data_IF_701428021605
#
_entry.id   IF_701428021605
#
_cell.length_a   1.000
_cell.length_b   1.000
_cell.length_c   1.000
_cell.angle_alpha   90.00
_cell.angle_beta   90.00
_cell.angle_gamma   90.00
#
_symmetry.space_group_name_H-M   'P 1'
#
loop_
_entity.id
_entity.type
_entity.pdbx_description
1 polymer ?
#
# COMPACT_ATOMS: atom_id res chain seq x y z
N UNK A 1 -2.97 13.45 -12.26
CA UNK A 1 -1.62 13.27 -12.80
C UNK A 1 -0.89 15.05 -12.09
N UNK A 2 0.14 14.76 -11.85
CA UNK A 2 0.85 16.41 -11.69
C UNK A 2 1.26 16.64 -13.41
N UNK A 3 0.73 17.13 -13.85
CA UNK A 3 0.98 17.96 -15.34
C UNK A 3 2.07 19.19 -15.11
N UNK A 4 2.79 19.15 -16.05
CA UNK A 4 3.75 20.45 -16.16
C UNK A 4 3.48 21.55 -15.56
N UNK A 5 2.08 21.90 -15.52
CA UNK A 5 1.50 23.66 -15.08
C UNK A 5 1.13 23.44 -14.06
N UNK A 6 0.91 22.27 -12.95
CA UNK A 6 1.12 22.62 -11.06
C UNK A 6 2.46 23.14 -10.91
N UNK A 7 3.12 24.08 -11.22
CA UNK A 7 4.63 24.20 -10.98
C UNK A 7 4.80 24.68 -9.14
N UNK A 8 3.44 24.85 -8.94
CA UNK A 8 3.98 25.36 -7.11
C UNK A 8 3.40 24.06 -6.30
N UNK A 9 2.49 23.11 -6.40
CA UNK A 9 2.60 22.24 -5.82
C UNK A 9 3.27 20.98 -5.69
N UNK A 10 3.84 21.02 -6.25
CA UNK A 10 4.86 19.65 -6.72
C UNK A 10 6.48 20.01 -6.52
N UNK A 11 6.69 21.40 -6.38
CA UNK A 11 7.82 21.64 -6.58
C UNK A 11 9.33 20.44 -5.16
N UNK A 12 9.18 19.87 -4.40
CA UNK A 12 9.94 19.67 -3.36
C UNK A 12 9.78 17.93 -3.74
N UNK A 13 8.73 17.51 -4.19
CA UNK A 13 8.63 15.87 -4.46
C UNK A 13 9.94 15.80 -5.82
N UNK A 14 9.70 16.27 -6.56
CA UNK A 14 10.53 16.70 -7.72
C UNK A 14 11.81 17.23 -7.52
N UNK A 15 12.38 18.08 -6.31
CA UNK A 15 13.69 18.15 -6.27
C UNK A 15 14.32 16.95 -5.74
N UNK A 16 15.37 16.23 -6.17
CA UNK A 16 16.31 15.27 -5.85
C UNK A 16 16.68 15.25 -4.43
N UNK A 17 16.98 16.87 -3.96
CA UNK A 17 17.59 17.24 -2.44
C UNK A 17 16.93 16.85 -1.59
N UNK A 18 15.44 17.12 -1.44
CA UNK A 18 14.78 16.95 -0.91
C UNK A 18 13.88 16.04 -0.79
N UNK A 19 13.14 15.28 -2.13
CA UNK A 19 12.59 14.09 -2.08
C UNK A 19 13.09 12.68 -1.89
N UNK A 20 14.86 12.70 -1.89
CA UNK A 20 15.90 11.75 -2.13
C UNK A 20 15.73 11.33 -3.16
N UNK A 21 15.93 9.49 -3.56
CA UNK A 21 16.21 8.66 -4.51
C UNK A 21 15.49 7.98 -5.92
N UNK A 22 13.74 8.73 -5.00
CA UNK A 22 12.65 7.99 -5.96
C UNK A 22 11.55 9.04 -6.09
N UNK A 23 10.66 9.47 -6.78
CA UNK A 23 9.43 10.74 -6.92
C UNK A 23 7.74 9.38 -6.56
N UNK A 24 7.64 8.91 -7.42
CA UNK A 24 6.49 7.97 -7.91
C UNK A 24 6.90 6.91 -6.68
N UNK A 25 7.67 6.18 -6.65
CA UNK A 25 7.69 4.59 -5.80
C UNK A 25 8.22 5.51 -4.59
N UNK A 26 8.88 6.33 -4.30
CA UNK A 26 8.76 6.83 -2.79
C UNK A 26 7.56 7.62 -2.43
N UNK A 27 6.61 7.81 -2.91
CA UNK A 27 5.44 8.75 -2.51
C UNK A 27 3.78 7.50 -2.42
N UNK A 28 4.33 6.89 -3.77
CA UNK A 28 2.82 6.24 -3.67
C UNK A 28 3.01 4.84 -3.86
N UNK A 29 4.55 4.34 -4.50
CA UNK A 29 4.47 2.56 -4.79
C UNK A 29 4.53 1.90 -3.36
N UNK A 30 5.37 3.08 -2.13
CA UNK A 30 5.48 2.61 -0.91
C UNK A 30 3.55 2.09 -0.44
N UNK A 31 3.03 2.71 -0.62
CA UNK A 31 1.33 2.56 0.11
C UNK A 31 0.87 1.00 -1.12
N UNK A 32 1.21 0.98 -1.87
CA UNK A 32 1.26 -0.17 -2.79
C UNK A 32 1.65 -1.38 -1.75
N UNK A 33 3.11 -1.27 -1.93
CA UNK A 33 3.65 -2.31 -1.03
C UNK A 33 3.18 -2.56 0.29
N UNK A 34 3.20 -1.46 0.96
CA UNK A 34 2.62 -1.57 2.33
C UNK A 34 0.96 -2.42 2.37
N UNK A 35 0.24 -2.16 1.62
CA UNK A 35 -1.05 -2.66 1.49
C UNK A 35 -1.03 -4.64 0.72
N UNK A 36 -0.40 -4.40 0.16
CA UNK A 36 0.49 -6.04 0.10
C UNK A 36 0.82 -6.68 0.91
N UNK A 37 1.43 -6.10 1.73
CA UNK A 37 2.20 -7.13 3.08
C UNK A 37 0.98 -6.84 4.01
N UNK A 38 0.34 -5.56 4.25
CA UNK A 38 -0.82 -5.72 5.65
C UNK A 38 -2.14 -6.68 5.06
N UNK A 39 -2.59 -6.75 3.53
CA UNK A 39 -3.37 -8.26 3.49
C UNK A 39 -2.88 -9.06 3.24
N UNK A 40 -1.93 -9.53 3.15
CA UNK A 40 -1.21 -10.87 2.67
C UNK A 40 -0.34 -11.79 3.77
N UNK A 41 0.62 -10.56 4.20
CA UNK A 41 1.34 -11.33 5.20
C UNK A 41 3.01 -11.93 4.73
N UNK A 42 2.34 -11.50 3.24
CA UNK A 42 3.76 -12.00 2.67
C UNK A 42 5.55 -11.08 2.51
N UNK A 43 6.32 -11.37 2.69
CA UNK A 43 7.29 -10.98 2.76
C UNK A 43 8.16 -10.91 1.58
N UNK A 44 8.70 -9.86 1.01
CA UNK A 44 9.11 -9.80 -0.44
C UNK A 44 10.69 -10.31 -0.39
N UNK A 45 11.32 -11.65 -1.15
CA UNK A 45 12.14 -12.06 -1.45
C UNK A 45 12.98 -11.71 -2.20
N UNK A 46 12.70 -11.21 -3.48
CA UNK A 46 13.33 -10.01 -4.60
C UNK A 46 12.43 -9.82 -5.55
N UNK A 47 12.65 -8.63 -6.03
CA UNK A 47 12.21 -7.73 -6.99
C UNK A 47 12.89 -7.43 -8.21
N UNK A 48 12.08 -7.30 -9.62
CA UNK A 48 12.53 -6.62 -10.53
C UNK A 48 11.95 -5.08 -10.81
N UNK A 49 12.71 -4.52 -11.39
CA UNK A 49 12.01 -3.15 -11.09
C UNK A 49 12.38 -2.52 -12.73
N UNK A 50 11.30 -1.66 -12.60
CA UNK A 50 11.22 -0.67 -14.08
C UNK A 50 10.82 0.80 -13.91
N UNK A 51 11.81 1.68 -13.75
CA UNK A 51 11.27 3.19 -13.51
C UNK A 51 11.40 4.04 -15.18
N UNK A 52 10.64 4.81 -14.96
CA UNK A 52 10.71 5.31 -15.92
C UNK A 52 10.41 7.33 -15.74
N UNK A 53 10.79 7.96 -16.39
CA UNK A 53 10.97 9.96 -16.44
C UNK A 53 10.25 10.34 -17.62
N UNK A 54 8.88 10.41 -17.72
CA UNK A 54 8.33 10.49 -18.19
C UNK A 54 7.44 11.82 -18.96
N UNK A 55 7.70 13.05 -17.87
CA UNK A 55 7.41 14.56 -17.63
C UNK A 55 9.23 14.99 -17.69
N UNK A 56 9.14 15.82 -19.33
CA UNK A 56 10.69 16.36 -19.74
C UNK A 56 10.91 17.48 -18.55
N UNK A 57 12.46 17.38 -18.15
CA UNK A 57 13.23 18.26 -17.04
C UNK A 57 12.81 17.48 -15.83
N UNK A 58 12.13 16.76 -15.35
CA UNK A 58 12.31 15.80 -14.28
C UNK A 58 13.43 14.72 -14.27
N UNK A 59 14.11 14.42 -13.12
CA UNK A 59 15.24 13.74 -12.88
C UNK A 59 14.51 12.08 -12.00
N UNK A 60 13.46 12.55 -11.52
CA UNK A 60 12.85 11.25 -10.49
C UNK A 60 12.04 10.59 -11.23
N UNK A 61 11.68 9.42 -11.00
CA UNK A 61 10.90 8.42 -11.44
C UNK A 61 9.60 9.25 -11.37
N UNK A 62 8.56 9.35 -12.55
CA UNK A 62 7.12 9.48 -12.27
C UNK A 62 6.33 8.37 -12.48
N UNK A 63 6.55 7.37 -12.80
CA UNK A 63 5.83 5.98 -13.24
C UNK A 63 7.05 4.53 -12.57
N UNK A 64 6.46 3.81 -12.62
CA UNK A 64 7.08 1.96 -12.25
C UNK A 64 6.36 0.88 -12.00
N UNK A 65 7.28 0.26 -12.26
CA UNK A 65 6.62 -1.10 -13.00
C UNK A 65 7.70 -2.26 -12.02
N UNK A 66 7.26 -3.02 -11.03
CA UNK A 66 7.88 -3.30 -9.95
C UNK A 66 7.42 -5.13 -9.71
N UNK A 67 7.96 -6.25 -10.77
CA UNK A 67 7.80 -7.79 -10.81
C UNK A 67 8.05 -7.63 -9.22
N UNK A 68 7.22 -8.42 -8.49
CA UNK A 68 7.84 -9.63 -6.88
C UNK A 68 7.78 -10.60 -7.00
N UNK A 69 8.62 -11.22 -6.27
CA UNK A 69 9.11 -12.75 -5.41
C UNK A 69 8.71 -12.87 -4.37
N UNK A 70 7.57 -13.34 -3.87
CA UNK A 70 7.40 -13.57 -2.30
C UNK A 70 8.51 -14.91 -1.50
N UNK A 71 8.48 -14.75 -0.34
CA UNK A 71 9.05 -16.20 0.33
C UNK A 71 8.02 -16.97 0.35
N UNK A 72 7.94 -18.22 0.24
CA UNK A 72 7.21 -19.16 -0.05
C UNK A 72 6.87 -19.60 -1.54
N UNK A 73 7.33 -18.79 -2.69
CA UNK A 73 6.72 -18.65 -4.08
C UNK A 73 6.18 -18.03 -4.57
N UNK A 74 5.00 -17.07 -4.11
CA UNK A 74 4.33 -16.59 -4.61
C UNK A 74 4.90 -15.13 -5.04
N UNK A 75 3.97 -14.81 -5.81
CA UNK A 75 4.64 -13.78 -7.24
C UNK A 75 3.22 -12.51 -7.08
N UNK A 76 3.76 -10.94 -7.65
CA UNK A 76 3.29 -10.04 -7.32
C UNK A 76 3.48 -9.27 -8.75
N UNK A 77 2.91 -8.11 -8.72
CA UNK A 77 3.46 -7.15 -9.83
C UNK A 77 2.72 -5.53 -8.99
N UNK A 78 3.20 -4.73 -8.47
CA UNK A 78 3.02 -3.53 -7.76
C UNK A 78 3.46 -2.43 -9.07
N UNK A 79 2.32 -1.59 -9.27
CA UNK A 79 2.11 -0.78 -10.22
C UNK A 79 1.63 0.78 -9.35
N UNK A 80 3.06 1.90 -10.23
CA UNK A 80 2.45 3.87 -9.28
C UNK A 80 2.91 4.20 -10.33
N UNK A 81 2.12 5.23 -10.41
CA UNK A 81 2.07 6.42 -11.67
C UNK A 81 1.70 7.31 -10.89
N UNK A 82 2.42 8.46 -11.58
CA UNK A 82 1.78 9.93 -11.43
C UNK A 82 1.46 10.80 -12.24
N UNK A 83 1.22 9.88 -13.70
CA UNK A 83 1.16 10.39 -15.30
C UNK A 83 0.11 9.60 -15.58
N UNK A 84 -0.79 8.49 -14.66
CA UNK A 84 -1.44 8.09 -15.46
C UNK A 84 -2.58 9.21 -16.10
N UNK A 85 -3.13 9.71 -17.10
CA UNK A 85 -4.03 10.50 -17.36
C UNK A 85 -5.20 10.25 -16.81
N UNK A 86 -6.19 10.56 -16.18
CA UNK A 86 -7.50 10.22 -16.27
C UNK A 86 -7.71 9.16 -14.68
N UNK A 87 -7.11 8.91 -14.21
CA UNK A 87 -7.11 8.26 -12.87
C UNK A 87 -6.65 9.40 -11.75
N UNK A 88 -7.83 9.47 -10.81
CA UNK A 88 -7.68 9.93 -9.34
C UNK A 88 -6.41 9.21 -8.25
N UNK A 89 -6.90 8.73 -7.48
CA UNK A 89 -5.91 7.75 -6.26
C UNK A 89 -6.10 6.38 -6.92
N UNK A 90 -6.71 5.94 -7.70
CA UNK A 90 -6.83 4.57 -7.89
C UNK A 90 -6.45 3.17 -7.16
N UNK A 91 -6.44 3.52 -5.86
CA UNK A 91 -5.37 2.22 -5.33
C UNK A 91 -6.08 1.30 -5.05
N UNK A 92 -6.09 0.53 -5.34
CA UNK A 92 -5.93 -1.08 -5.74
C UNK A 92 -5.26 -2.42 -5.19
N UNK A 93 -6.05 -3.43 -4.94
CA UNK A 93 -5.40 -4.71 -4.64
C UNK A 93 -6.13 -6.16 -5.21
N UNK A 94 -5.66 -6.93 -5.77
CA UNK A 94 -6.03 -8.34 -6.17
C UNK A 94 -5.10 -9.04 -6.02
N UNK A 95 -5.81 -10.23 -5.19
CA UNK A 95 -4.89 -11.18 -4.88
C UNK A 95 -5.53 -12.93 -5.05
N UNK A 96 -4.92 -13.41 -5.45
CA UNK A 96 -5.17 -14.36 -6.11
C UNK A 96 -4.84 -15.74 -5.30
N UNK A 97 -5.78 -16.39 -4.74
CA UNK A 97 -5.38 -17.71 -3.87
C UNK A 97 -5.96 -18.80 -4.44
N UNK A 98 -5.32 -20.08 -3.86
CA UNK A 98 -5.51 -21.35 -4.40
C UNK A 98 -6.91 -21.39 -4.25
N UNK A 99 -8.04 -21.14 -3.27
CA UNK A 99 -9.42 -21.43 -3.38
C UNK A 99 -10.21 -20.54 -3.79
N UNK A 100 -9.73 -19.16 -3.32
CA UNK A 100 -10.60 -17.81 -3.72
C UNK A 100 -9.98 -16.74 -4.35
N UNK A 101 -10.61 -15.78 -5.07
CA UNK A 101 -9.75 -14.33 -4.94
C UNK A 101 -10.80 -13.27 -4.64
N UNK A 102 -9.86 -12.05 -4.14
CA UNK A 102 -10.23 -10.96 -3.39
C UNK A 102 -9.91 -9.78 -4.27
N UNK A 103 -10.58 -8.69 -4.53
CA UNK A 103 -10.30 -7.45 -5.10
C UNK A 103 -11.22 -6.02 -4.32
N UNK A 104 -9.85 -4.90 -3.91
CA UNK A 104 -10.80 -3.48 -2.79
C UNK A 104 -10.26 -2.62 -4.02
N UNK A 105 -10.99 -1.40 -4.14
CA UNK A 105 -10.88 -0.46 -4.68
C UNK A 105 -11.17 0.38 -3.27
N UNK A 106 -9.98 1.84 -3.30
CA UNK A 106 -10.08 2.71 -2.15
C UNK A 106 -11.09 3.89 -2.42
N UNK A 107 -11.04 3.97 -4.02
CA UNK A 107 -12.70 4.80 -3.90
C UNK A 107 -13.73 4.03 -3.88
N UNK A 108 -13.93 2.66 -3.55
CA UNK A 108 -14.69 1.96 -3.13
C UNK A 108 -14.88 1.27 -1.62
N UNK A 109 -14.37 1.78 -0.89
CA UNK A 109 -13.58 1.25 -0.09
C UNK A 109 -14.53 0.81 0.80
N UNK A 110 -15.96 0.65 0.70
CA UNK A 110 -17.16 -0.75 1.94
C UNK A 110 -17.48 -1.78 0.94
N UNK A 111 -16.52 -2.09 -0.19
CA UNK A 111 -16.91 -3.62 -0.84
C UNK A 111 -15.85 -4.30 -0.91
N UNK A 112 -15.87 -5.36 -0.66
CA UNK A 112 -14.60 -6.27 -1.08
C UNK A 112 -15.28 -7.69 -1.69
N UNK A 113 -14.90 -7.41 -3.02
CA UNK A 113 -15.55 -8.29 -3.92
C UNK A 113 -14.66 -10.09 -3.76
N UNK A 114 -15.04 -11.03 -3.33
CA UNK A 114 -14.43 -12.28 -3.27
C UNK A 114 -14.82 -13.04 -4.58
N UNK A 115 -13.98 -13.69 -5.35
CA UNK A 115 -14.65 -14.59 -6.46
C UNK A 115 -13.57 -16.09 -6.13
N UNK A 116 -14.78 -16.68 -6.24
CA UNK A 116 -14.45 -18.37 -5.99
C UNK A 116 -15.07 -19.17 -7.32
N UNK A 117 -14.38 -20.10 -7.84
CA UNK A 117 -14.45 -20.32 -9.59
C UNK A 117 -16.27 -21.44 -9.43
N UNK A 118 -16.64 -21.66 -8.06
CA UNK A 118 -17.62 -22.97 -8.18
C UNK A 118 -18.91 -21.95 -7.82
N UNK A 119 -18.79 -20.59 -7.50
CA UNK A 119 -19.80 -19.88 -6.91
C UNK A 119 -20.13 -18.54 -8.00
N UNK A 120 -21.03 -17.80 -8.01
CA UNK A 120 -21.25 -16.70 -8.57
C UNK A 120 -20.18 -15.10 -6.98
N UNK A 121 -19.89 -14.38 -7.70
CA UNK A 121 -19.03 -13.41 -7.24
C UNK A 121 -20.17 -13.16 -5.87
N UNK A 122 -19.46 -12.73 -5.13
CA UNK A 122 -19.55 -12.16 -3.75
C UNK A 122 -19.13 -11.02 -3.53
N UNK A 123 -20.27 -9.84 -3.00
CA UNK A 123 -19.56 -8.55 -2.54
C UNK A 123 -19.60 -8.72 -0.96
N UNK A 124 -18.85 -8.26 0.10
CA UNK A 124 -19.37 -8.34 1.18
C UNK A 124 -18.53 -6.75 1.37
N UNK A 125 -19.97 -6.37 2.68
CA UNK A 125 -19.81 -5.07 2.22
C UNK A 125 -19.90 -4.64 4.29
N UNK A 126 -19.55 -3.82 4.88
CA UNK A 126 -18.88 -3.39 5.96
C UNK A 126 -19.71 -3.24 6.73
N UNK A 127 -20.13 -3.07 8.17
CA UNK A 127 -21.09 -2.48 8.82
C UNK A 127 -22.24 -4.11 9.15
N UNK A 128 -22.32 -4.88 8.21
CA UNK A 128 -22.97 -6.28 8.09
C UNK A 128 -22.46 -7.43 9.26
N UNK A 129 -23.14 -7.45 9.26
CA UNK A 129 -23.01 -8.80 10.78
C UNK A 129 -22.03 -10.07 10.09
N UNK A 130 -22.26 -10.09 9.22
CA UNK A 130 -20.98 -11.47 8.77
C UNK A 130 -19.47 -10.85 8.56
N UNK A 131 -19.13 -9.57 8.86
CA UNK A 131 -18.14 -9.44 9.04
C UNK A 131 -17.50 -9.28 10.62
N UNK A 132 -16.05 -9.61 10.39
CA UNK A 132 -15.51 -10.07 11.93
C UNK A 132 -14.05 -9.47 11.96
N UNK A 133 -13.38 -9.60 12.83
CA UNK A 133 -11.82 -9.23 13.27
C UNK A 133 -11.91 -7.74 12.86
N UNK A 134 -10.49 -7.44 12.32
CA UNK A 134 -10.05 -6.17 12.30
C UNK A 134 -11.58 -5.52 11.20
N UNK A 135 -12.24 -6.32 10.12
CA UNK A 135 -13.34 -5.19 9.71
C UNK A 135 -14.28 -4.88 10.60
N UNK A 136 -14.83 -5.89 11.72
CA UNK A 136 -15.76 -5.50 12.40
C UNK A 136 -15.08 -4.45 13.51
N UNK A 137 -13.98 -4.18 14.27
CA UNK A 137 -13.23 -3.53 15.10
C UNK A 137 -13.26 -2.30 14.34
N UNK A 138 -12.80 -1.63 12.91
CA UNK A 138 -12.50 -0.71 12.09
C UNK A 138 -13.71 -0.32 11.76
N UNK A 139 -15.35 -0.72 11.86
CA UNK A 139 -16.40 -0.01 11.87
C UNK A 139 -17.31 0.35 12.10
N UNK A 140 -17.23 1.93 12.22
CA UNK A 140 -18.06 2.73 13.51
C UNK A 140 -19.26 3.22 13.39
N UNK A 141 -20.43 2.88 11.92
CA UNK A 141 -21.51 3.44 11.94
C UNK A 141 -22.00 1.62 11.29
N UNK A 142 -23.28 1.63 11.47
CA UNK A 142 -24.11 0.93 10.97
C UNK A 142 -23.82 0.53 8.76
N UNK A 143 -24.51 -0.76 9.00
CA UNK A 143 -24.55 -0.88 7.14
C UNK A 143 -25.49 0.25 6.71
N UNK A 144 -25.47 0.15 5.43
CA UNK A 144 -26.43 1.31 4.68
C UNK A 144 -25.60 2.43 4.73
N UNK A 145 -24.86 2.91 6.00
CA UNK A 145 -24.49 4.05 6.05
C UNK A 145 -22.80 4.54 5.35
N UNK A 146 -21.82 5.07 4.20
CA UNK A 146 -20.92 4.87 3.94
C UNK A 146 -19.65 5.47 5.00
N UNK A 147 -18.71 4.71 5.17
CA UNK A 147 -17.78 5.09 5.68
C UNK A 147 -16.24 5.01 4.50
N UNK A 148 -15.65 6.33 5.20
CA UNK A 148 -14.44 6.41 3.84
C UNK A 148 -12.90 7.09 4.38
N UNK A 149 -12.19 7.82 4.22
CA UNK A 149 -11.22 8.41 4.29
C UNK A 149 -11.11 8.83 6.16
N UNK A 150 -12.07 9.45 6.04
CA UNK A 150 -12.19 10.89 7.32
C UNK A 150 -11.78 9.20 8.04
N UNK A 151 -12.51 8.42 8.19
CA UNK A 151 -13.20 7.23 9.09
C UNK A 151 -11.97 6.29 9.19
N UNK A 152 -10.83 6.00 8.36
CA UNK A 152 -9.91 5.63 8.13
C UNK A 152 -9.01 5.98 8.93
N UNK A 153 -8.60 7.44 9.05
CA UNK A 153 -7.56 7.93 9.66
C UNK A 153 -7.85 8.45 10.83
N UNK A 154 -9.29 8.26 11.38
CA UNK A 154 -9.85 7.98 12.83
C UNK A 154 -9.33 6.76 13.39
N UNK A 155 -9.13 5.78 12.58
CA UNK A 155 -8.52 4.48 13.24
C UNK A 155 -7.80 4.29 13.57
N UNK A 156 -6.46 4.87 12.69
CA UNK A 156 -5.04 5.46 12.78
C UNK A 156 -5.09 5.55 14.05
N UNK A 157 -5.77 7.18 14.10
CA UNK A 157 -5.45 7.75 15.66
C UNK A 157 -5.60 6.88 16.71
N UNK A 158 -7.04 6.08 16.71
CA UNK A 158 -7.66 5.84 17.97
C UNK A 158 -6.67 4.87 18.49
N UNK A 159 -6.33 3.83 17.21
CA UNK A 159 -5.01 2.66 17.49
C UNK A 159 -3.84 2.97 18.76
N UNK A 160 -3.04 4.22 17.82
CA UNK A 160 -2.58 5.03 18.34
C UNK A 160 -2.65 5.63 19.82
N UNK A 161 -3.66 6.10 20.24
CA UNK A 161 -4.20 6.35 20.80
C UNK A 161 -4.08 5.68 22.31
N UNK A 162 -4.84 4.76 21.80
CA UNK A 162 -5.06 2.96 22.72
C UNK A 162 -3.43 2.50 23.32
N UNK A 163 -2.63 2.69 22.36
CA UNK A 163 -1.36 2.35 22.73
C UNK A 163 -1.05 3.37 23.61
N UNK A 164 -0.86 4.36 23.75
CA UNK A 164 0.04 5.53 24.52
C UNK A 164 -0.95 5.18 26.01
N UNK A 165 -2.44 5.33 25.88
CA UNK A 165 -3.20 4.66 27.35
C UNK A 165 -2.41 3.40 27.55
N UNK A 166 -2.28 2.50 26.97
CA UNK A 166 -1.45 1.30 27.53
C UNK A 166 -0.39 1.43 28.20
N UNK A 167 0.66 2.75 27.45
CA UNK A 167 1.89 2.98 27.84
C UNK A 167 1.91 3.22 29.12
N UNK A 168 0.98 4.32 29.76
CA UNK A 168 0.74 5.06 30.31
C UNK A 168 0.14 4.27 31.72
N UNK A 169 -0.32 3.30 31.36
CA UNK A 169 -0.85 1.91 32.60
C UNK A 169 -0.40 0.92 32.78
N UNK A 170 1.41 1.43 31.95
CA UNK A 170 1.97 -0.16 31.95
C UNK A 170 1.17 -1.46 31.14
N UNK A 171 1.29 -1.40 30.97
CA UNK A 171 0.34 -2.64 29.30
C UNK A 171 0.74 -2.48 28.53
N UNK A 172 1.84 -1.56 28.23
CA UNK A 172 2.10 -1.90 26.54
C UNK A 172 3.47 -2.70 26.73
N UNK A 173 3.77 -3.55 25.39
CA UNK A 173 3.23 -3.62 24.40
C UNK A 173 2.10 -4.57 24.83
N UNK A 174 0.72 -4.26 24.09
CA UNK A 174 -0.30 -6.00 24.13
C UNK A 174 0.64 -7.09 23.37
N UNK A 175 -0.20 -8.32 23.88
CA UNK A 175 -0.11 -9.57 22.96
C UNK A 175 -0.54 -9.18 21.65
N UNK A 176 -1.90 -8.69 21.71
CA UNK A 176 -2.40 -8.62 20.29
C UNK A 176 -1.95 -8.03 19.16
N UNK A 177 -0.38 -6.97 19.67
CA UNK A 177 -0.31 -5.79 18.64
C UNK A 177 -1.26 -4.53 18.92
N UNK A 178 -1.22 -3.82 17.90
CA UNK A 178 -1.93 -2.38 17.52
C UNK A 178 -2.25 -2.50 16.11
N UNK A 179 -3.49 -1.75 15.29
CA UNK A 179 -3.50 -1.89 14.03
C UNK A 179 -3.19 -0.46 14.19
N UNK A 180 -2.11 -0.69 13.83
CA UNK A 180 -1.50 0.55 13.15
C UNK A 180 0.50 0.22 12.42
N UNK A 181 0.19 1.30 11.36
CA UNK A 181 1.84 0.84 10.98
C UNK A 181 2.79 1.12 11.63
N UNK A 182 3.75 0.54 12.49
CA UNK A 182 5.33 0.64 12.89
C UNK A 182 6.40 1.06 12.34
N UNK A 183 7.45 1.36 13.36
CA UNK A 183 8.89 1.24 13.08
C UNK A 183 9.58 0.47 11.79
N UNK A 184 9.24 -0.76 11.96
CA UNK A 184 9.07 -2.03 11.46
C UNK A 184 9.20 -1.83 9.69
N UNK A 185 7.61 -1.52 9.60
CA UNK A 185 6.89 -1.23 8.20
C UNK A 185 8.00 0.32 7.60
N UNK A 186 7.86 1.28 8.21
CA UNK A 186 8.42 1.93 7.71
C UNK A 186 10.31 1.77 7.04
N UNK A 187 11.00 0.91 8.16
CA UNK A 187 12.32 0.46 7.54
C UNK A 187 11.66 -0.54 6.32
N UNK A 188 10.44 -1.34 6.01
CA UNK A 188 10.24 -2.51 4.90
C UNK A 188 10.16 -1.11 3.53
N UNK A 189 9.58 -0.06 4.05
CA UNK A 189 9.06 0.66 2.90
C UNK A 189 10.40 1.25 2.88
N UNK A 190 11.43 1.63 3.41
CA UNK A 190 12.57 2.49 2.70
C UNK A 190 13.23 1.40 2.14
N UNK A 191 13.23 0.40 2.51
CA UNK A 191 13.85 -0.98 2.13
C UNK A 191 13.62 -1.35 0.64
N UNK A 192 12.29 -1.04 0.39
CA UNK A 192 11.66 -1.18 -1.14
C UNK A 192 12.13 -0.12 -1.76
N UNK A 193 11.95 1.06 -1.59
CA UNK A 193 12.59 1.96 -2.24
C UNK A 193 13.80 1.83 -2.89
N UNK A 194 14.99 1.78 -2.02
CA UNK A 194 16.14 1.44 -2.22
C UNK A 194 16.37 0.15 -3.55
N UNK A 195 15.66 -0.81 -3.24
CA UNK A 195 15.89 -1.77 -4.07
C UNK A 195 15.26 -2.24 -5.46
N UNK A 196 14.20 -0.93 -5.48
CA UNK A 196 13.31 -0.58 -6.59
C UNK A 196 14.25 0.10 -7.38
N UNK A 197 14.62 1.19 -6.77
CA UNK A 197 15.87 2.43 -7.72
C UNK A 197 16.98 1.13 -8.21
N UNK A 198 17.87 0.61 -7.59
CA UNK A 198 18.63 -0.13 -7.52
C UNK A 198 18.60 -0.79 -8.37
N UNK A 199 17.69 -2.14 -8.65
CA UNK A 199 16.79 -3.00 -9.87
C UNK A 199 16.77 -2.38 -11.06
N UNK A 200 16.16 -1.07 -11.24
CA UNK A 200 15.49 -0.22 -12.23
C UNK A 200 17.29 0.03 -12.85
N UNK A 201 17.99 0.28 -11.82
CA UNK A 201 19.60 0.94 -12.94
C UNK A 201 20.43 -0.10 -13.13
N UNK A 202 20.39 -1.23 -12.63
CA UNK A 202 21.26 -1.95 -12.53
C UNK A 202 20.94 -3.26 -14.04
N UNK A 203 22.07 -4.11 -14.42
CA UNK A 203 22.59 -4.46 -15.27
C UNK A 203 21.60 -5.83 -14.98
N UNK A 204 21.89 -6.60 -13.98
CA UNK A 204 21.02 -7.65 -13.14
C UNK A 204 19.85 -7.02 -12.47
N UNK A 205 18.39 -7.36 -13.44
CA UNK A 205 17.22 -6.80 -12.43
C UNK A 205 16.88 -7.07 -11.22
N UNK A 206 17.12 -8.03 -10.85
CA UNK A 206 16.34 -9.33 -9.98
C UNK A 206 17.02 -8.79 -8.79
N UNK A 207 16.75 -8.23 -8.09
CA UNK A 207 17.95 -8.07 -7.01
C UNK A 207 16.93 -8.62 -5.72
N UNK A 208 18.15 -8.63 -4.58
CA UNK A 208 17.24 -9.64 -2.98
C UNK A 208 17.46 -8.49 -2.80
N UNK A 209 15.98 -8.80 -1.59
CA UNK A 209 15.43 -7.82 -0.82
C UNK A 209 16.04 -8.09 0.41
N UNK A 210 16.80 -6.76 1.46
CA UNK A 210 17.11 -7.05 2.38
C UNK A 210 16.74 -7.87 3.34
N UNK A 211 17.00 -8.28 4.15
CA UNK A 211 16.85 -9.01 5.57
C UNK A 211 16.64 -7.64 6.35
N UNK A 212 14.83 -7.85 6.94
CA UNK A 212 14.63 -6.75 8.26
C UNK A 212 14.40 -7.43 9.14
#
# INVERSE_FOLDING_TARGET
ALTGEDKAIANWRADPKVAGISNCMGDIGTHAENLVHYVTGLEIDKLCADLSVNIPGRTLDDDGNVLVRFKGGAKGIIYASQVSNGDENDLNIRVYGTKKSLEWHQEDPNELLVKDARIPRTTYRRGNNYITGAAAANTRIPFGHPEGFIEAFANVYNAAGVAIRDEIAGKFPRKSGYDFPDIRDGIIGMAFIETVVKSSKAKEKWIKFPRI
#
